data_IF_770040246162
#
_entry.id   IF_770040246162
#
_cell.length_a   1.000
_cell.length_b   1.000
_cell.length_c   1.000
_cell.angle_alpha   90.00
_cell.angle_beta   90.00
_cell.angle_gamma   90.00
#
_symmetry.space_group_name_H-M   'P 1'
#
loop_
_entity.id
_entity.type
_entity.pdbx_description
1 polymer ?
#
# COMPACT_ATOMS: atom_id res chain seq x y z
N UNK A 1 10.12 -11.91 15.83
CA UNK A 1 9.77 -10.72 16.06
C UNK A 1 10.40 -9.27 14.81
N UNK A 2 11.86 -9.62 14.56
CA UNK A 2 11.84 -8.85 13.62
C UNK A 2 11.59 -9.06 11.91
N UNK A 3 11.26 -10.22 11.26
CA UNK A 3 10.48 -10.41 10.20
C UNK A 3 9.40 -10.08 9.94
N UNK A 4 8.46 -9.95 11.32
CA UNK A 4 6.96 -9.44 11.56
C UNK A 4 7.29 -7.73 11.11
N UNK A 5 7.84 -7.39 12.02
CA UNK A 5 8.15 -5.89 12.31
C UNK A 5 8.48 -5.36 10.95
N UNK A 6 9.63 -5.86 10.02
CA UNK A 6 9.86 -5.73 8.39
C UNK A 6 8.32 -6.02 7.78
N UNK A 7 7.97 -7.01 7.70
CA UNK A 7 6.48 -7.87 7.09
C UNK A 7 5.45 -6.87 7.33
N UNK A 8 5.49 -6.21 8.58
CA UNK A 8 3.88 -5.33 8.65
C UNK A 8 4.45 -3.25 8.27
N UNK A 9 5.96 -3.58 8.34
CA UNK A 9 6.58 -2.37 7.97
C UNK A 9 6.54 -2.06 6.29
N UNK A 10 6.39 -3.02 5.51
CA UNK A 10 6.43 -2.78 3.70
C UNK A 10 5.30 -2.54 3.45
N UNK A 11 4.87 -1.24 3.46
CA UNK A 11 4.12 -0.49 2.76
C UNK A 11 4.60 1.36 2.63
N UNK A 12 4.65 1.63 1.45
CA UNK A 12 5.04 2.99 1.17
C UNK A 12 6.35 3.77 1.73
N UNK A 13 7.04 3.13 1.37
CA UNK A 13 8.49 3.85 1.10
C UNK A 13 8.93 4.67 0.13
N UNK A 14 9.63 5.49 0.16
CA UNK A 14 10.31 6.78 -0.24
C UNK A 14 9.63 6.71 -2.14
N UNK A 15 10.19 5.90 -2.49
CA UNK A 15 10.09 4.98 -3.79
C UNK A 15 8.98 5.62 -4.50
N UNK A 16 7.95 5.02 -4.18
CA UNK A 16 6.66 4.85 -4.58
C UNK A 16 5.98 6.56 -4.55
N UNK A 17 6.25 7.34 -3.91
CA UNK A 17 6.17 8.46 -3.90
C UNK A 17 6.54 9.32 -3.84
N UNK A 18 8.17 9.39 -5.03
CA UNK A 18 9.33 9.89 -5.83
C UNK A 18 8.45 10.48 -7.10
N UNK A 19 8.22 8.86 -7.62
CA UNK A 19 7.52 8.62 -9.04
C UNK A 19 6.64 9.65 -9.68
N UNK A 20 5.58 10.26 -8.61
CA UNK A 20 4.64 10.93 -8.75
C UNK A 20 4.64 12.70 -8.89
N UNK A 21 5.96 13.33 -8.50
CA UNK A 21 6.31 14.12 -8.46
C UNK A 21 7.14 14.70 -9.27
N UNK A 22 7.99 13.98 -10.30
CA UNK A 22 8.63 14.54 -11.21
C UNK A 22 8.02 14.65 -12.55
N UNK A 23 7.88 16.02 -13.02
CA UNK A 23 7.48 16.96 -14.27
C UNK A 23 6.94 15.88 -15.51
N UNK A 24 5.87 16.04 -15.52
CA UNK A 24 4.68 15.81 -16.23
C UNK A 24 5.25 16.09 -17.86
N UNK A 25 4.85 15.16 -19.26
CA UNK A 25 4.61 15.66 -20.12
C UNK A 25 3.74 16.55 -20.62
N UNK A 26 4.12 17.53 -21.77
CA UNK A 26 3.43 18.82 -22.69
C UNK A 26 1.87 18.15 -22.23
N UNK A 27 1.02 19.27 -21.27
CA UNK A 27 -0.68 19.55 -21.96
C UNK A 27 -0.72 19.32 -23.32
N UNK A 28 -1.49 18.10 -23.71
CA UNK A 28 -2.32 18.27 -24.99
C UNK A 28 -3.14 19.20 -24.98
N UNK A 29 -3.44 20.00 -25.79
CA UNK A 29 -4.67 20.68 -26.11
C UNK A 29 -5.93 20.11 -25.58
N UNK A 30 -6.61 20.29 -24.38
CA UNK A 30 -7.19 19.13 -23.99
C UNK A 30 -7.97 19.03 -22.98
N UNK A 31 -9.23 18.03 -22.88
CA UNK A 31 -10.35 18.63 -22.05
C UNK A 31 -9.77 18.53 -20.79
N UNK A 32 -10.19 19.80 -19.92
CA UNK A 32 -9.97 19.98 -18.72
C UNK A 32 -10.80 18.85 -17.66
N UNK A 33 -10.78 18.53 -16.61
CA UNK A 33 -11.50 17.54 -15.55
C UNK A 33 -11.61 18.13 -14.69
N UNK A 34 -12.90 18.48 -13.59
CA UNK A 34 -13.10 18.95 -12.51
C UNK A 34 -12.41 18.03 -11.62
N UNK A 35 -11.78 17.89 -10.51
CA UNK A 35 -11.36 16.78 -8.86
C UNK A 35 -11.81 17.80 -8.13
N UNK A 36 -11.88 17.26 -6.74
CA UNK A 36 -11.68 17.47 -5.65
C UNK A 36 -10.59 17.62 -4.75
N UNK A 37 -10.64 18.89 -4.45
CA UNK A 37 -8.67 18.63 -3.00
C UNK A 37 -9.47 18.82 -1.76
N UNK A 38 -8.99 19.10 -0.72
CA UNK A 38 -9.12 19.89 0.30
C UNK A 38 -9.32 21.06 0.49
N UNK A 39 -8.77 22.08 -0.09
CA UNK A 39 -8.34 23.79 -0.85
C UNK A 39 -9.33 23.72 -1.61
N UNK A 40 -10.14 23.13 -2.34
CA UNK A 40 -11.32 23.54 -3.06
C UNK A 40 -11.27 22.96 -4.55
N UNK A 41 -11.66 22.87 -5.76
CA UNK A 41 -12.14 22.47 -6.78
C UNK A 41 -10.66 22.56 -7.73
N UNK A 42 -10.10 21.55 -8.59
CA UNK A 42 -8.92 21.67 -9.32
C UNK A 42 -9.42 21.09 -10.60
N UNK A 43 -9.08 21.81 -11.77
CA UNK A 43 -9.03 21.24 -13.14
C UNK A 43 -8.09 20.67 -14.07
N UNK A 44 -7.53 20.30 -13.57
CA UNK A 44 -5.97 19.48 -14.55
C UNK A 44 -6.20 19.27 -15.41
N UNK A 45 -5.14 18.18 -16.70
CA UNK A 45 -5.84 17.98 -18.11
C UNK A 45 -6.62 16.68 -17.62
N UNK A 46 -7.14 16.08 -18.29
CA UNK A 46 -8.26 15.23 -18.31
C UNK A 46 -7.60 13.44 -17.90
N UNK A 47 -5.94 13.69 -18.24
CA UNK A 47 -5.28 12.18 -18.20
C UNK A 47 -4.44 12.34 -16.29
N UNK A 48 -4.07 13.93 -15.95
CA UNK A 48 -4.03 13.76 -14.72
C UNK A 48 -4.97 13.87 -13.84
N UNK A 49 -6.26 14.52 -14.21
CA UNK A 49 -7.13 13.91 -13.87
C UNK A 49 -8.01 12.94 -13.36
N UNK A 50 -8.28 11.73 -14.30
CA UNK A 50 -8.20 10.33 -14.30
C UNK A 50 -6.96 9.65 -13.22
N UNK A 51 -5.56 10.25 -13.56
CA UNK A 51 -4.93 9.85 -12.74
C UNK A 51 -5.04 9.76 -11.29
N UNK A 52 -5.35 11.19 -10.63
CA UNK A 52 -6.04 11.59 -9.52
C UNK A 52 -6.77 10.48 -8.74
N UNK A 53 -8.15 10.57 -10.06
CA UNK A 53 -9.33 10.16 -9.09
C UNK A 53 -9.01 8.30 -9.27
N UNK A 54 -8.34 7.97 -9.94
CA UNK A 54 -8.01 6.14 -10.43
C UNK A 54 -7.14 6.40 -8.96
N UNK A 55 -6.66 6.75 -8.28
CA UNK A 55 -5.26 6.40 -6.82
C UNK A 55 -6.15 5.87 -5.65
N UNK A 56 -5.78 4.77 -5.17
CA UNK A 56 -6.48 4.04 -4.82
C UNK A 56 -7.28 4.83 -2.97
N UNK A 57 -8.32 4.57 -2.52
CA UNK A 57 -8.76 4.91 -1.46
C UNK A 57 -8.87 3.54 -0.30
N UNK A 58 -8.09 4.28 0.64
CA UNK A 58 -7.71 3.30 1.92
C UNK A 58 -9.09 3.10 2.50
N UNK A 59 -9.76 1.77 2.60
CA UNK A 59 -10.72 0.90 3.54
C UNK A 59 -10.83 1.71 4.79
N UNK A 60 -11.93 2.66 5.12
CA UNK A 60 -11.93 3.17 6.36
C UNK A 60 -11.62 2.23 7.69
N UNK A 61 -12.14 1.42 7.09
CA UNK A 61 -12.15 0.41 8.49
C UNK A 61 -10.36 -0.12 8.59
N UNK A 62 -9.53 -0.06 7.89
CA UNK A 62 -8.32 0.46 8.57
C UNK A 62 -7.76 1.00 9.81
N UNK A 63 -8.80 2.16 10.14
CA UNK A 63 -8.70 2.88 11.61
C UNK A 63 -9.31 2.10 12.34
N UNK A 64 -9.80 1.28 12.53
CA UNK A 64 -10.30 0.78 13.39
C UNK A 64 -9.57 -0.09 14.50
N UNK A 65 -9.68 -0.15 15.54
CA UNK A 65 -9.17 -0.80 16.38
C UNK A 65 -9.41 -2.11 16.65
N UNK A 66 -8.31 -3.29 17.33
CA UNK A 66 -8.64 -4.39 17.02
C UNK A 66 -8.71 -5.02 17.98
N UNK A 67 -10.08 -5.09 19.16
CA UNK A 67 -9.87 -5.77 20.24
C UNK A 67 -9.32 -7.45 20.67
N UNK A 68 -8.66 -7.46 21.77
CA UNK A 68 -8.03 -8.19 22.18
C UNK A 68 -8.63 -8.41 23.26
N UNK A 69 -9.69 -9.63 23.72
CA UNK A 69 -10.09 -10.15 25.31
C UNK A 69 -9.26 -11.10 26.11
N UNK A 70 -9.58 -11.05 26.78
CA UNK A 70 -8.37 -12.09 28.27
C UNK A 70 -8.78 -13.14 27.53
N UNK A 71 -10.38 -13.71 27.29
CA UNK A 71 -10.66 -15.42 26.78
C UNK A 71 -10.12 -15.98 25.51
N UNK A 72 -9.10 -16.86 26.05
CA UNK A 72 -8.60 -17.70 25.28
C UNK A 72 -9.69 -18.79 24.40
N UNK A 73 -9.23 -18.85 23.17
CA UNK A 73 -9.87 -19.94 22.43
C UNK A 73 -9.41 -21.21 22.20
N UNK A 74 -10.15 -22.27 22.21
CA UNK A 74 -9.77 -23.86 21.81
C UNK A 74 -8.50 -23.38 20.52
N UNK A 75 -8.49 -22.42 19.41
CA UNK A 75 -8.27 -22.33 18.26
C UNK A 75 -6.90 -21.67 18.49
N UNK A 76 -7.06 -20.66 19.14
CA UNK A 76 -5.58 -19.76 19.36
C UNK A 76 -4.63 -19.68 19.57
N UNK A 77 -4.02 -20.68 19.74
CA UNK A 77 -2.94 -20.94 20.03
C UNK A 77 -2.26 -21.67 18.30
N UNK A 78 -3.23 -22.40 17.68
CA UNK A 78 -2.73 -22.88 16.76
C UNK A 78 -2.96 -21.70 15.36
N UNK A 79 -3.64 -21.25 15.51
CA UNK A 79 -4.06 -19.90 14.50
C UNK A 79 -2.86 -19.23 14.81
N UNK A 80 -2.68 -18.79 15.90
CA UNK A 80 -1.21 -17.94 15.95
C UNK A 80 -0.20 -18.27 15.62
N UNK A 81 -0.02 -19.40 15.59
CA UNK A 81 1.53 -20.16 14.95
C UNK A 81 1.16 -19.84 13.46
N UNK A 82 -0.03 -20.55 12.93
CA UNK A 82 -0.20 -20.44 11.85
C UNK A 82 -0.42 -19.09 10.82
N UNK A 83 -0.08 -18.13 11.99
CA UNK A 83 -0.59 -16.39 11.41
C UNK A 83 1.47 -16.14 11.23
N UNK A 84 2.37 -16.53 12.22
CA UNK A 84 3.77 -16.50 11.46
C UNK A 84 4.12 -17.31 11.25
N UNK A 85 3.91 -18.20 10.67
CA UNK A 85 4.15 -19.44 9.93
C UNK A 85 4.30 -18.74 8.15
N UNK A 86 2.93 -18.15 7.73
CA UNK A 86 2.41 -17.46 6.34
C UNK A 86 3.56 -16.13 6.53
N UNK A 87 3.27 -15.68 7.30
CA UNK A 87 4.28 -14.43 7.75
C UNK A 87 5.93 -14.78 7.54
N UNK A 88 6.55 -15.89 8.25
CA UNK A 88 7.83 -16.17 7.83
C UNK A 88 8.23 -17.08 6.52
N UNK A 89 7.19 -17.64 5.82
CA UNK A 89 7.29 -18.44 4.60
C UNK A 89 7.47 -17.02 3.43
N UNK A 90 6.80 -16.20 3.65
CA UNK A 90 6.12 -14.92 2.55
C UNK A 90 7.42 -13.87 3.02
N UNK A 91 8.70 -14.34 3.96
CA UNK A 91 8.85 -12.99 4.50
C UNK A 91 10.10 -12.63 3.18
N UNK A 92 10.91 -13.58 2.94
CA UNK A 92 12.19 -13.15 2.00
C UNK A 92 11.69 -13.01 0.42
N UNK A 93 10.76 -13.52 0.17
CA UNK A 93 10.52 -13.31 -1.46
C UNK A 93 9.97 -12.13 -1.34
N UNK A 94 9.11 -11.60 -0.17
CA UNK A 94 8.40 -10.12 -0.51
C UNK A 94 9.62 -9.24 0.18
N UNK A 95 10.35 -9.24 0.78
CA UNK A 95 11.36 -8.34 0.88
C UNK A 95 12.73 -8.46 -0.18
N UNK A 96 12.89 -9.63 -0.71
CA UNK A 96 13.67 -9.24 -1.74
C UNK A 96 13.40 -8.68 -3.28
N UNK A 97 11.18 -8.60 -3.32
CA UNK A 97 10.78 -8.06 -4.51
C UNK A 97 11.18 -6.44 -3.98
N UNK A 98 10.65 -5.75 -2.57
CA UNK A 98 10.26 -5.02 -1.91
C UNK A 98 11.85 -3.90 -1.95
N UNK A 99 13.40 -4.60 -1.83
CA UNK A 99 14.09 -4.13 -2.24
C UNK A 99 14.59 -3.55 -3.66
N UNK A 100 14.27 -4.66 -4.35
CA UNK A 100 14.12 -4.58 -5.65
C UNK A 100 13.44 -3.43 -6.21
N UNK A 101 11.87 -3.11 -5.56
CA UNK A 101 11.54 -1.83 -6.03
C UNK A 101 11.88 -0.59 -5.41
N UNK A 102 12.15 -0.82 -3.96
CA UNK A 102 13.10 0.60 -3.87
C UNK A 102 14.42 0.88 -4.36
N UNK A 103 15.14 0.00 -4.24
CA UNK A 103 16.70 0.45 -5.33
C UNK A 103 16.04 0.81 -6.79
N UNK A 104 14.93 0.15 -7.20
CA UNK A 104 14.97 0.55 -8.46
C UNK A 104 13.74 2.19 -8.42
N UNK A 105 13.39 2.61 -7.78
CA UNK A 105 13.29 3.98 -7.24
C UNK A 105 14.19 4.53 -7.64
N UNK A 106 14.92 4.41 -5.96
CA UNK A 106 16.22 5.24 -5.84
C UNK A 106 16.92 5.57 -6.90
N UNK A 107 17.12 4.69 -7.91
CA UNK A 107 17.99 5.18 -9.34
C UNK A 107 16.82 5.82 -10.43
N UNK A 108 15.37 5.71 -10.63
CA UNK A 108 14.63 6.10 -11.55
C UNK A 108 13.74 6.00 -11.25
N UNK A 109 12.14 6.66 -10.74
CA UNK A 109 10.69 5.99 -11.05
C UNK A 109 10.53 6.17 -11.90
N UNK A 110 10.93 6.92 -13.23
CA UNK A 110 10.45 6.89 -14.56
C UNK A 110 11.03 6.04 -15.19
N UNK A 111 11.80 4.46 -14.63
CA UNK A 111 12.24 3.58 -15.95
C UNK A 111 11.37 2.62 -15.70
N UNK A 112 11.47 1.74 -16.84
CA UNK A 112 11.19 0.05 -17.26
C UNK A 112 11.43 -0.19 -15.89
N UNK A 113 12.67 -0.42 -15.81
CA UNK A 113 13.22 -1.25 -14.17
C UNK A 113 11.96 -0.98 -13.21
N UNK A 114 11.96 0.71 -12.90
CA UNK A 114 10.95 0.45 -11.57
C UNK A 114 9.38 0.27 -12.14
N UNK A 115 8.71 0.27 -13.14
CA UNK A 115 7.77 -0.52 -13.58
C UNK A 115 7.93 -1.83 -13.28
N UNK A 116 8.48 -3.10 -13.91
CA UNK A 116 8.26 -4.31 -13.51
C UNK A 116 8.77 -4.50 -12.47
N UNK A 117 9.96 -3.87 -11.25
CA UNK A 117 9.83 -4.13 -10.05
C UNK A 117 8.59 -3.99 -9.44
N UNK A 118 7.92 -2.79 -9.72
CA UNK A 118 6.47 -2.44 -9.01
C UNK A 118 5.33 -3.64 -9.18
N UNK A 119 5.64 -4.18 -10.51
CA UNK A 119 4.65 -5.59 -11.08
C UNK A 119 4.84 -6.73 -10.45
N UNK A 120 6.59 -7.08 -10.40
CA UNK A 120 6.83 -8.27 -9.02
C UNK A 120 6.42 -8.03 -7.76
N UNK A 121 6.44 -6.72 -7.31
CA UNK A 121 5.90 -6.21 -5.84
C UNK A 121 4.69 -6.87 -6.15
N UNK A 122 3.59 -6.30 -7.23
CA UNK A 122 2.03 -6.19 -6.63
C UNK A 122 2.22 -7.89 -6.85
N UNK A 123 2.64 -8.79 -7.63
CA UNK A 123 2.26 -9.88 -7.85
C UNK A 123 2.62 -10.98 -6.71
N UNK A 124 3.97 -10.48 -5.82
CA UNK A 124 4.09 -11.23 -4.31
C UNK A 124 3.03 -10.60 -3.59
N UNK A 125 2.59 -9.62 -3.40
CA UNK A 125 1.31 -9.14 -2.36
C UNK A 125 0.35 -9.77 -2.61
N UNK A 126 -0.15 -10.47 -3.93
CA UNK A 126 -1.02 -11.06 -4.10
C UNK A 126 -1.00 -12.35 -3.82
N UNK A 127 0.21 -13.00 -4.35
CA UNK A 127 0.68 -14.42 -3.18
C UNK A 127 0.35 -14.26 -2.26
N UNK A 128 1.25 -13.75 -1.35
CA UNK A 128 0.54 -13.63 0.33
C UNK A 128 -1.06 -13.43 0.71
N UNK A 129 -1.10 -12.65 0.19
CA UNK A 129 -2.29 -12.39 0.38
C UNK A 129 -3.62 -13.52 0.25
N UNK A 130 -3.44 -14.46 -0.91
CA UNK A 130 -3.76 -15.48 -1.23
C UNK A 130 -3.45 -16.98 -0.01
N UNK A 131 -2.36 -16.65 0.06
CA UNK A 131 -1.58 -17.27 1.50
C UNK A 131 -2.60 -17.24 2.82
N UNK A 132 -2.82 -15.88 3.16
CA UNK A 132 -3.60 -15.59 4.26
C UNK A 132 -5.39 -16.00 3.89
N UNK A 133 -5.93 -15.56 2.99
CA UNK A 133 -7.49 -15.94 2.59
C UNK A 133 -7.54 -17.69 2.33
N UNK A 134 -6.40 -18.74 1.92
CA UNK A 134 -6.37 -20.16 2.02
C UNK A 134 -6.60 -20.52 3.07
N UNK A 135 -6.05 -19.70 3.94
CA UNK A 135 -5.77 -20.51 5.41
C UNK A 135 -6.75 -20.29 6.34
N UNK A 136 -7.62 -20.88 7.13
CA UNK A 136 -8.63 -21.17 7.12
C UNK A 136 -8.46 -20.72 9.13
N UNK A 137 -8.85 -19.26 9.23
CA UNK A 137 -8.52 -19.05 10.56
C UNK A 137 -9.96 -19.14 11.41
N UNK A 138 -10.17 -20.10 12.44
CA UNK A 138 -10.86 -20.49 13.34
C UNK A 138 -11.30 -19.30 14.55
N UNK A 139 -9.98 -18.70 15.32
CA UNK A 139 -10.18 -17.87 16.35
C UNK A 139 -10.32 -16.50 15.44
N UNK A 140 -11.48 -15.60 16.52
CA UNK A 140 -12.46 -14.10 15.71
C UNK A 140 -11.15 -13.38 15.68
N UNK A 141 -10.47 -13.39 17.00
CA UNK A 141 -9.63 -11.82 17.17
C UNK A 141 -8.34 -12.30 16.10
N UNK A 142 -7.52 -13.26 16.13
CA UNK A 142 -6.82 -13.70 14.95
C UNK A 142 -6.95 -13.59 13.28
N UNK A 143 -8.49 -13.90 13.37
CA UNK A 143 -9.34 -13.84 12.07
C UNK A 143 -9.27 -11.90 11.93
N UNK A 144 -9.57 -11.33 12.72
CA UNK A 144 -9.43 -10.01 12.41
C UNK A 144 -8.11 -9.44 12.44
N UNK A 145 -7.23 -9.71 13.12
CA UNK A 145 -5.67 -9.26 12.35
C UNK A 145 -5.41 -9.52 10.97
N UNK A 146 -5.87 -10.47 10.49
CA UNK A 146 -5.31 -11.25 9.15
C UNK A 146 -6.48 -10.65 7.95
N UNK A 147 -7.65 -10.60 8.37
CA UNK A 147 -8.87 -9.75 8.01
C UNK A 147 -8.05 -7.84 7.38
N UNK A 148 -7.47 -7.68 8.49
CA UNK A 148 -6.66 -6.42 8.53
C UNK A 148 -5.51 -6.32 7.60
N UNK A 149 -5.13 -7.45 7.69
CA UNK A 149 -3.37 -7.47 7.18
C UNK A 149 -4.02 -7.73 5.63
N UNK A 150 -4.96 -8.36 5.26
CA UNK A 150 -5.42 -8.66 3.70
C UNK A 150 -5.89 -7.13 3.30
N UNK A 151 -6.48 -6.38 3.78
CA UNK A 151 -7.28 -5.35 2.94
C UNK A 151 -5.61 -4.50 2.90
N UNK A 152 -4.57 -4.53 3.99
CA UNK A 152 -3.44 -3.78 3.26
C UNK A 152 -2.60 -4.21 2.42
N UNK A 153 -2.81 -5.36 2.27
CA UNK A 153 -1.87 -6.39 0.99
C UNK A 153 -2.79 -5.68 -0.27
N UNK A 154 -4.17 -5.31 -0.24
CA UNK A 154 -4.88 -5.39 -1.52
C UNK A 154 -4.58 -3.98 -1.81
N UNK A 155 -5.05 -3.07 -0.43
CA UNK A 155 -3.87 -1.75 -0.69
C UNK A 155 -2.84 -1.83 -1.25
N UNK A 156 -1.74 -2.24 -1.40
CA UNK A 156 -0.85 -2.24 -1.55
C UNK A 156 -0.30 -2.86 -2.79
N UNK A 157 -0.86 -3.73 -3.75
CA UNK A 157 -1.22 -4.22 -4.91
C UNK A 157 -1.85 -3.39 -5.74
N UNK A 158 -2.99 -2.50 -5.07
CA UNK A 158 -3.78 -1.73 -6.14
C UNK A 158 -3.29 -0.79 -5.99
N UNK A 159 -2.17 -0.21 -5.55
CA UNK A 159 -1.29 1.59 -5.58
C UNK A 159 -0.18 0.90 -6.53
N UNK A 160 0.37 -0.27 -6.29
CA UNK A 160 1.35 -1.05 -7.53
C UNK A 160 0.62 -0.91 -9.06
N UNK A 161 -0.46 -1.78 -8.69
CA UNK A 161 -1.16 -1.83 -10.27
C UNK A 161 -1.38 -0.43 -11.17
N UNK A 162 -2.20 0.48 -10.05
CA UNK A 162 -2.23 2.01 -10.72
C UNK A 162 -0.99 2.82 -10.68
N UNK A 163 0.64 2.74 -9.76
CA UNK A 163 1.55 2.74 -10.95
C UNK A 163 1.91 2.10 -12.42
N UNK A 164 1.50 0.86 -11.94
CA UNK A 164 1.73 0.39 -13.73
C UNK A 164 0.72 0.87 -14.67
N UNK A 165 -0.60 1.25 -14.51
CA UNK A 165 -1.74 1.45 -15.18
C UNK A 165 -1.27 2.90 -15.78
N UNK A 166 -0.57 3.90 -14.65
CA UNK A 166 -0.48 5.34 -15.35
C UNK A 166 1.12 5.41 -15.68
N UNK A 167 1.63 4.27 -16.20
CA UNK A 167 3.05 4.05 -16.44
C UNK A 167 3.42 4.72 -17.70
N UNK A 168 2.46 5.18 -18.51
CA UNK A 168 2.83 6.13 -19.50
C UNK A 168 2.78 7.65 -19.38
N UNK A 169 1.59 7.53 -18.23
CA UNK A 169 1.66 9.04 -17.37
C UNK A 169 2.68 9.57 -16.86
N UNK A 170 3.20 8.54 -16.21
CA UNK A 170 4.07 8.73 -15.11
C UNK A 170 5.66 8.82 -15.65
N UNK A 171 5.85 7.74 -16.92
CA UNK A 171 7.34 8.06 -17.36
C UNK A 171 7.39 8.95 -18.79
N UNK A 172 6.33 9.79 -19.12
CA UNK A 172 5.95 10.59 -19.55
C UNK A 172 7.65 11.94 -20.06
N UNK A 173 7.96 11.87 -20.59
CA UNK A 173 9.14 12.78 -21.02
C UNK A 173 8.58 14.59 -20.49
N UNK A 174 8.13 14.66 -19.59
CA UNK A 174 7.85 16.18 -19.46
C UNK A 174 9.10 17.15 -20.12
N UNK A 175 9.37 17.74 -20.77
CA UNK A 175 9.94 19.14 -20.62
C UNK A 175 9.39 19.97 -19.45
N UNK A 176 10.60 20.34 -18.21
CA UNK A 176 10.00 20.24 -17.02
C UNK A 176 8.78 21.66 -17.21
N UNK A 177 8.23 21.77 -17.14
CA UNK A 177 7.07 22.99 -17.16
C UNK A 177 6.75 23.06 -15.65
N UNK A 178 6.37 24.34 -15.01
CA UNK A 178 6.11 24.75 -13.80
C UNK A 178 4.71 25.06 -14.03
N UNK A 179 3.47 24.64 -14.81
CA UNK A 179 2.72 25.11 -15.18
C UNK A 179 1.27 23.20 -14.30
N UNK A 180 1.79 22.39 -14.17
CA UNK A 180 0.70 21.66 -13.12
C UNK A 180 1.02 22.65 -12.03
N UNK A 181 0.05 23.45 -11.53
CA UNK A 181 -0.25 24.43 -10.49
C UNK A 181 -0.37 23.77 -9.11
N UNK A 182 0.42 24.19 -8.16
CA UNK A 182 0.72 23.41 -6.92
C UNK A 182 -0.97 22.86 -6.19
N UNK A 183 -2.01 23.65 -6.63
CA UNK A 183 -3.22 22.75 -6.40
C UNK A 183 -3.66 21.07 -6.72
N UNK A 184 -3.30 20.94 -7.78
CA UNK A 184 -3.19 19.68 -8.82
C UNK A 184 -1.80 18.77 -8.26
N UNK A 185 -0.91 19.21 -7.72
CA UNK A 185 -0.12 18.17 -7.42
C UNK A 185 -0.81 17.83 -5.83
N UNK A 186 -0.87 19.14 -4.73
CA UNK A 186 -1.37 19.11 -3.97
C UNK A 186 -2.98 17.73 -3.64
N UNK A 187 -4.03 17.90 -4.45
CA UNK A 187 -4.72 17.14 -4.43
C UNK A 187 -4.67 15.40 -4.86
N UNK A 188 -3.25 15.39 -5.46
CA UNK A 188 -2.59 14.08 -5.24
C UNK A 188 -2.03 13.79 -3.99
N UNK A 189 -1.12 14.58 -3.39
CA UNK A 189 -0.68 14.25 -2.51
C UNK A 189 -1.00 14.19 -1.16
N UNK A 190 -2.64 14.92 -1.21
CA UNK A 190 -3.36 14.36 -0.29
C UNK A 190 -4.08 12.66 -0.05
N UNK A 191 -4.55 12.35 -0.91
CA UNK A 191 -4.80 11.08 -1.66
C UNK A 191 -3.83 10.45 -1.04
N UNK A 192 -2.70 10.15 -1.52
CA UNK A 192 -1.28 9.74 -0.91
C UNK A 192 -0.92 9.39 0.32
N UNK A 193 -0.82 10.96 0.96
CA UNK A 193 -0.93 10.86 2.62
C UNK A 193 -1.56 10.03 2.97
N UNK A 194 -3.00 10.09 2.81
CA UNK A 194 -4.02 9.76 3.36
C UNK A 194 -4.52 8.60 3.52
N UNK A 195 -3.62 7.20 2.17
CA UNK A 195 -3.14 5.77 2.01
C UNK A 195 -2.46 5.50 3.09
N UNK A 196 -1.14 6.49 2.95
CA UNK A 196 -0.34 6.21 3.77
C UNK A 196 -0.33 6.24 5.45
N UNK A 197 -0.80 6.95 5.63
CA UNK A 197 -1.65 7.41 7.33
C UNK A 197 -2.32 6.19 7.68
N UNK A 198 -3.22 5.88 6.90
CA UNK A 198 -4.06 4.77 6.69
C UNK A 198 -3.60 3.23 7.57
N UNK A 199 -2.51 3.22 6.46
CA UNK A 199 -1.57 1.77 6.35
C UNK A 199 -0.64 2.00 7.61
N UNK A 200 0.02 3.24 8.29
CA UNK A 200 0.87 3.24 9.03
C UNK A 200 0.32 3.09 10.19
N UNK A 201 -1.13 3.80 10.92
CA UNK A 201 -2.34 3.18 11.85
C UNK A 201 -2.37 1.88 12.02
N UNK A 202 -3.05 1.51 10.59
CA UNK A 202 -3.39 -0.06 10.86
C UNK A 202 -2.30 -0.86 11.52
N UNK A 203 -1.06 -0.94 10.90
CA UNK A 203 0.25 -1.53 11.07
C UNK A 203 0.43 -1.06 12.60
N UNK A 204 0.24 -0.04 13.21
CA UNK A 204 0.31 -0.12 14.69
C UNK A 204 -0.70 -0.62 14.95
N UNK A 205 -1.89 -0.77 15.12
CA UNK A 205 -2.84 -1.47 15.92
C UNK A 205 -2.87 -3.02 15.19
N UNK A 206 -2.53 -3.58 14.39
CA UNK A 206 -1.89 -4.84 14.18
C UNK A 206 -0.40 -5.25 15.07
N UNK A 207 0.06 -4.72 15.35
CA UNK A 207 1.22 -5.01 16.05
C UNK A 207 1.08 -4.87 17.28
N UNK A 208 -0.09 -3.98 18.21
CA UNK A 208 -0.75 -4.19 19.26
C UNK A 208 -1.13 -5.47 19.39
N UNK A 209 -2.04 -5.28 18.75
CA UNK A 209 -2.92 -6.67 18.73
C UNK A 209 -2.13 -8.13 18.76
N UNK A 210 -1.22 -8.25 17.93
CA UNK A 210 -0.39 -9.31 17.99
C UNK A 210 0.39 -9.71 19.22
N UNK A 211 0.74 -8.60 19.78
CA UNK A 211 1.63 -8.01 20.73
C UNK A 211 0.63 -9.18 22.33
N UNK A 212 -0.17 -8.78 22.27
CA UNK A 212 -1.77 -9.03 23.06
C UNK A 212 -2.24 -10.13 23.27
N UNK A 213 -2.19 -10.47 21.63
CA UNK A 213 -2.56 -12.34 21.42
C UNK A 213 -1.58 -13.31 21.55
N UNK A 214 0.11 -12.68 21.50
CA UNK A 214 1.02 -13.55 21.95
C UNK A 214 0.82 -14.12 23.27
N UNK A 215 1.13 -12.36 24.39
CA UNK A 215 0.67 -12.52 25.91
C UNK A 215 -0.12 -13.44 26.44
N UNK A 216 -1.46 -13.39 25.16
CA UNK A 216 -2.77 -13.84 25.80
C UNK A 216 -2.42 -15.96 25.96
N UNK A 217 -1.76 -16.14 24.43
CA UNK A 217 -1.02 -17.70 24.33
C UNK A 217 0.17 -18.02 24.49
N UNK A 218 1.41 -17.06 25.53
CA UNK A 218 2.19 -17.60 25.88
C UNK A 218 3.33 -18.03 25.03
N UNK A 219 3.36 -16.88 23.64
CA UNK A 219 4.12 -17.63 22.21
C UNK A 219 5.28 -16.12 22.60
#
# INVERSE_FOLDING_TARGET
MTAFIRFVSVLLTASALTACVSAAAKPVAGKRVAVQSSKGKVMPPADYAKMINDFPDPNPKLLEPIPISNVKSPYGRADLVKFFEIVLQSHSELMTAQDEFNWAGENSTHSPEFFEAAKKLADEWKKVTGRFLDADFRDPEIKAVVNRRVEINILASHVLEYLIKHQKTLMGKGEKKPEINQLDVMAFLEKRNKAQEGVKKSNAEILKAVRALKKKYSL
#
